data_IF_428271508060
#
_entry.id   IF_428271508060
#
_cell.length_a   1.000
_cell.length_b   1.000
_cell.length_c   1.000
_cell.angle_alpha   90.00
_cell.angle_beta   90.00
_cell.angle_gamma   90.00
#
_symmetry.space_group_name_H-M   'P 1'
#
loop_
_entity.id
_entity.type
_entity.pdbx_description
1 polymer ?
#
# COMPACT_ATOMS: atom_id res chain seq x y z
N UNK A 1 22.54 17.19 -1.35
CA UNK A 1 21.01 17.12 -1.89
C UNK A 1 20.48 15.62 -1.76
N UNK A 2 19.38 15.55 -0.55
CA UNK A 2 19.19 14.07 -0.39
C UNK A 2 18.72 13.36 -1.80
N UNK A 3 18.94 12.54 -2.56
CA UNK A 3 18.46 11.66 -3.41
C UNK A 3 17.40 10.92 -2.67
N UNK A 4 16.38 10.87 -2.77
CA UNK A 4 15.40 10.22 -2.20
C UNK A 4 15.00 8.50 -2.73
N UNK A 5 14.97 7.89 -1.80
CA UNK A 5 15.69 6.30 -1.66
C UNK A 5 14.27 6.31 -2.45
N UNK A 6 14.00 6.20 -3.66
CA UNK A 6 12.77 5.08 -4.39
C UNK A 6 13.60 3.96 -4.64
N UNK A 7 14.16 3.18 -3.38
CA UNK A 7 14.03 1.64 -3.60
C UNK A 7 12.89 1.08 -4.53
N UNK A 8 13.59 0.84 -5.69
CA UNK A 8 13.43 -0.68 -6.81
C UNK A 8 12.15 -0.81 -6.45
N UNK A 9 11.13 0.10 -6.27
CA UNK A 9 9.42 0.07 -6.59
C UNK A 9 9.24 -0.44 -7.69
N UNK A 10 8.78 -1.21 -8.18
CA UNK A 10 8.10 -1.63 -9.48
C UNK A 10 7.06 -0.67 -9.65
N UNK A 11 6.73 -0.69 -11.23
CA UNK A 11 5.71 0.80 -11.61
C UNK A 11 4.03 0.16 -10.76
N UNK A 12 3.80 -0.99 -10.48
CA UNK A 12 3.04 -1.96 -9.62
C UNK A 12 3.03 -1.18 -8.12
N UNK A 13 4.29 -1.38 -7.33
CA UNK A 13 4.19 -0.65 -5.99
C UNK A 13 3.93 0.42 -6.13
N UNK A 14 4.33 1.70 -6.78
CA UNK A 14 4.38 2.79 -7.21
C UNK A 14 2.95 3.23 -7.22
N UNK A 15 2.39 2.60 -8.29
CA UNK A 15 0.73 2.69 -8.17
C UNK A 15 -0.57 1.98 -7.41
N UNK A 16 0.37 1.19 -6.62
CA UNK A 16 -0.47 0.68 -5.44
C UNK A 16 0.05 1.88 -4.36
N UNK A 17 1.39 2.12 -3.83
CA UNK A 17 1.44 3.07 -2.88
C UNK A 17 0.92 5.00 -3.59
N UNK A 18 0.75 5.04 -4.50
CA UNK A 18 -0.04 6.31 -5.22
C UNK A 18 -1.58 6.12 -5.00
N UNK A 19 -2.09 4.77 -5.19
CA UNK A 19 -3.34 4.76 -4.86
C UNK A 19 -3.60 4.74 -2.76
N UNK A 20 -3.04 3.95 -2.61
CA UNK A 20 -2.97 4.32 -0.82
C UNK A 20 -3.07 5.47 -0.71
N UNK A 21 -1.88 6.50 -0.84
CA UNK A 21 -2.07 7.31 -0.71
C UNK A 21 -3.85 8.81 -0.78
N UNK A 22 -3.51 8.40 -2.43
CA UNK A 22 -4.73 9.03 -2.72
C UNK A 22 -6.07 8.84 -1.75
N UNK A 23 -6.19 7.29 -1.86
CA UNK A 23 -7.40 6.78 -0.73
C UNK A 23 -7.29 7.09 0.70
N UNK A 24 -7.51 7.85 1.40
CA UNK A 24 -6.90 7.82 2.96
C UNK A 24 -7.44 6.69 3.73
N UNK A 25 -6.75 5.51 3.25
CA UNK A 25 -6.77 4.14 4.11
C UNK A 25 -7.02 4.35 5.83
N UNK A 26 -6.57 5.07 6.09
CA UNK A 26 -6.24 6.10 7.54
C UNK A 26 -8.10 5.41 8.29
N UNK A 27 -8.71 6.01 6.95
CA UNK A 27 -10.16 6.07 7.72
C UNK A 27 -11.12 5.16 7.64
N UNK A 28 -11.09 4.52 6.39
CA UNK A 28 -11.15 3.26 5.10
C UNK A 28 -10.82 2.10 5.74
N UNK A 29 -11.77 1.16 6.30
CA UNK A 29 -11.09 -0.28 6.48
C UNK A 29 -10.46 -0.57 4.99
N UNK A 30 -9.23 -0.45 5.15
CA UNK A 30 -8.90 -1.67 4.06
C UNK A 30 -9.41 -3.16 3.69
N UNK A 31 -9.30 -3.58 2.23
CA UNK A 31 -9.80 -4.10 2.04
C UNK A 31 -8.76 -4.82 0.69
N UNK A 32 -8.13 -5.95 0.62
CA UNK A 32 -7.65 -6.44 -0.65
C UNK A 32 -8.06 -6.79 -1.98
N UNK A 33 -9.74 -7.46 -1.48
CA UNK A 33 -10.58 -7.45 -2.15
C UNK A 33 -11.06 -6.24 -3.10
N UNK A 34 -11.00 -5.15 -2.43
CA UNK A 34 -10.88 -4.07 -3.46
C UNK A 34 -9.76 -3.59 -3.97
N UNK A 35 -8.77 -3.62 -3.20
CA UNK A 35 -7.07 -3.40 -4.42
C UNK A 35 -7.17 -4.29 -5.70
N UNK A 36 -7.35 -5.68 -5.44
CA UNK A 36 -7.67 -6.32 -6.06
C UNK A 36 -8.48 -6.26 -7.92
N UNK A 37 -9.71 -5.99 -7.14
CA UNK A 37 -10.50 -5.55 -8.31
C UNK A 37 -10.08 -4.03 -8.93
N UNK A 38 -9.31 -3.21 -7.96
CA UNK A 38 -9.25 -1.44 -8.99
C UNK A 38 -7.48 -2.01 -9.67
N UNK A 39 -6.67 -2.75 -9.04
CA UNK A 39 -5.59 -3.42 -10.16
C UNK A 39 -6.26 -4.46 -11.19
N UNK A 40 -7.14 -4.49 -11.01
CA UNK A 40 -7.50 -5.99 -11.82
C UNK A 40 -6.32 -7.25 -11.78
N UNK A 41 -6.02 -7.17 -10.84
CA UNK A 41 -5.26 -8.23 -10.00
C UNK A 41 -5.87 -9.31 -9.38
N UNK A 42 -4.88 -10.37 -9.21
CA UNK A 42 -5.76 -10.94 -7.80
C UNK A 42 -4.99 -10.41 -6.22
N UNK A 43 -5.95 -11.07 -5.33
CA UNK A 43 -5.43 -10.54 -4.16
C UNK A 43 -3.97 -11.41 -3.47
N UNK A 44 -3.54 -12.04 -3.96
CA UNK A 44 -2.05 -12.76 -3.72
C UNK A 44 -0.95 -11.39 -4.36
N UNK A 45 -1.30 -10.97 -5.33
CA UNK A 45 -0.63 -9.74 -5.28
C UNK A 45 -0.29 -8.87 -5.17
N UNK A 46 -1.85 -8.67 -4.60
CA UNK A 46 -1.91 -7.13 -3.64
C UNK A 46 -1.11 -7.61 -2.35
N UNK A 47 -1.22 -8.66 -1.71
CA UNK A 47 -0.47 -9.02 -0.56
C UNK A 47 1.11 -8.72 -0.58
N UNK A 48 1.73 -9.43 -1.56
CA UNK A 48 3.30 -9.77 -1.96
C UNK A 48 3.56 -8.29 -2.35
N UNK A 49 2.78 -7.05 -2.99
CA UNK A 49 2.95 -5.62 -3.16
C UNK A 49 3.07 -4.70 -1.76
N UNK A 50 2.36 -5.23 -0.79
CA UNK A 50 1.88 -4.64 0.56
C UNK A 50 2.75 -4.82 1.04
N UNK A 51 3.32 -6.34 1.14
CA UNK A 51 4.70 -6.76 1.95
C UNK A 51 5.73 -6.48 1.09
N UNK A 52 5.78 -6.43 -0.02
CA UNK A 52 7.08 -5.39 -0.44
C UNK A 52 7.24 -4.09 0.08
N UNK A 53 6.05 -2.98 -0.05
CA UNK A 53 6.24 -1.68 -0.05
C UNK A 53 6.27 -1.74 1.31
N UNK A 54 6.17 -2.57 2.64
CA UNK A 54 6.24 -2.34 4.12
C UNK A 54 7.80 -2.84 3.97
N UNK A 55 8.18 -3.17 3.33
CA UNK A 55 9.59 -3.96 3.68
C UNK A 55 10.58 -3.21 2.90
N UNK A 56 10.52 -2.26 1.47
CA UNK A 56 10.99 -1.41 0.86
C UNK A 56 11.18 0.36 1.29
N UNK A 57 9.88 0.43 1.69
CA UNK A 57 9.59 1.92 2.35
C UNK A 57 8.57 1.87 3.15
N UNK A 58 9.16 1.35 4.75
CA UNK A 58 8.54 1.61 5.84
C UNK A 58 8.40 2.56 6.49
N UNK A 59 8.59 3.52 5.76
CA UNK A 59 8.60 5.20 6.59
C UNK A 59 7.33 5.53 5.55
N UNK A 60 6.58 4.94 4.18
CA UNK A 60 5.91 5.52 3.64
C UNK A 60 4.56 4.74 3.43
N UNK A 61 4.38 3.39 4.35
CA UNK A 61 3.43 2.96 4.66
C UNK A 61 3.33 2.67 5.67
N UNK A 62 2.29 2.48 6.33
CA UNK A 62 1.86 1.97 8.09
C UNK A 62 0.61 1.32 7.98
N UNK A 63 0.74 -0.16 7.94
CA UNK A 63 -0.24 -1.24 8.18
C UNK A 63 -1.10 -1.20 10.08
N UNK A 64 -1.63 -0.91 9.91
CA UNK A 64 -2.64 -1.03 11.61
C UNK A 64 -3.91 -1.52 11.53
N UNK A 65 -4.24 -2.38 12.26
CA UNK A 65 -5.27 -2.51 13.05
C UNK A 65 -6.26 -1.82 14.05
N UNK A 66 -7.36 -1.76 13.48
CA UNK A 66 -8.14 -0.74 14.47
C UNK A 66 -9.70 -0.84 14.24
N UNK A 67 -10.59 -0.65 15.33
CA UNK A 67 -11.86 -0.86 15.02
C UNK A 67 -12.28 -2.49 14.80
N UNK A 68 -11.90 -3.46 14.91
CA UNK A 68 -11.67 -5.13 14.01
C UNK A 68 -11.73 -4.53 12.57
N UNK A 69 -10.99 -3.41 12.08
CA UNK A 69 -10.61 -3.92 10.87
C UNK A 69 -8.94 -3.40 10.34
N UNK A 70 -8.39 -3.81 9.14
CA UNK A 70 -7.07 -3.37 9.10
C UNK A 70 -7.47 -2.07 8.26
N UNK A 71 -6.34 -1.47 8.86
CA UNK A 71 -6.49 0.08 8.03
C UNK A 71 -4.66 -0.23 7.40
N UNK A 72 -4.45 0.74 6.35
CA UNK A 72 -3.15 1.31 5.65
C UNK A 72 -2.98 2.75 6.00
N UNK A 73 -2.37 3.27 6.28
CA UNK A 73 -1.92 4.38 6.13
C UNK A 73 -0.59 4.93 5.29
N UNK A 74 -0.88 5.57 4.10
CA UNK A 74 0.64 5.53 3.15
C UNK A 74 0.81 7.47 2.93
N UNK A 75 2.10 7.94 3.08
CA UNK A 75 2.58 9.33 2.86
C UNK A 75 3.32 9.27 1.48
#
# INVERSE_FOLDING_TARGET
MAEDKTSELTDFETGLLGWLCENNFHTEPWSTQKAAKQFKVKEEDIYEAVAALTRKVPQRIQVFYKNGALHIAAD
#
